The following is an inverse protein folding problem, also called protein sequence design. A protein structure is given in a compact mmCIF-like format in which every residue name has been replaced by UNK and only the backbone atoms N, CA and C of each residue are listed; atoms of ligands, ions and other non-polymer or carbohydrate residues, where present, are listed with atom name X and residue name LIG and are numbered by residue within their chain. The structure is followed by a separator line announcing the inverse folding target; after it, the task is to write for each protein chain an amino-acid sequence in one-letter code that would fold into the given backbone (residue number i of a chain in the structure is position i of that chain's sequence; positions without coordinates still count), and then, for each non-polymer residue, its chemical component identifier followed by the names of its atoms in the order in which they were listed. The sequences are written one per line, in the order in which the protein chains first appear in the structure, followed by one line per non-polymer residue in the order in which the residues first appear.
data_IF_105157225827
#
_entry.id   IF_105157225827
#
_cell.length_a   1.000
_cell.length_b   1.000
_cell.length_c   1.000
_cell.angle_alpha   90.00
_cell.angle_beta   90.00
_cell.angle_gamma   90.00
#
_symmetry.space_group_name_H-M   'P 1'
#
loop_
_entity.id
_entity.type
_entity.pdbx_description
1 polymer ?
#
# COMPACT_ATOMS: atom_id res chain seq x y z
N UNK A 1 34.80 -13.98 -42.34
CA UNK A 1 33.47 -13.46 -41.76
C UNK A 1 33.71 -13.26 -40.24
N UNK A 2 33.90 -11.84 -39.64
CA UNK A 2 33.69 -11.96 -38.03
C UNK A 2 32.50 -11.37 -37.77
N UNK A 3 31.86 -12.18 -37.37
CA UNK A 3 30.73 -11.23 -36.55
C UNK A 3 31.13 -10.60 -34.96
N UNK A 4 30.83 -9.59 -35.30
CA UNK A 4 30.93 -8.60 -33.63
C UNK A 4 29.63 -9.17 -33.18
N UNK A 5 30.06 -9.39 -31.81
CA UNK A 5 28.70 -9.58 -30.51
C UNK A 5 28.70 -8.64 -30.26
N UNK A 6 27.10 -7.38 -30.12
CA UNK A 6 27.33 -6.18 -29.64
C UNK A 6 27.10 -6.89 -28.36
N UNK A 7 27.99 -5.85 -27.35
CA UNK A 7 27.65 -6.28 -25.90
C UNK A 7 26.44 -4.86 -24.81
N UNK A 8 25.89 -5.44 -24.63
CA UNK A 8 24.72 -5.16 -24.33
C UNK A 8 24.49 -4.32 -23.05
N UNK A 9 24.61 -2.42 -23.06
CA UNK A 9 25.30 -2.01 -21.72
C UNK A 9 24.43 -2.33 -20.87
N UNK A 10 24.84 -2.32 -19.65
CA UNK A 10 24.05 -2.80 -18.69
C UNK A 10 22.99 -1.28 -18.76
N UNK A 11 21.75 -1.75 -18.47
CA UNK A 11 20.82 -0.51 -18.10
C UNK A 11 20.94 -0.07 -16.55
N UNK A 12 21.28 1.29 -17.01
CA UNK A 12 21.96 2.28 -15.56
C UNK A 12 20.43 1.92 -14.40
N UNK A 13 20.53 1.25 -13.20
CA UNK A 13 19.59 1.28 -12.57
C UNK A 13 18.88 2.77 -11.87
N UNK A 14 18.19 3.15 -12.22
CA UNK A 14 18.03 4.60 -11.46
C UNK A 14 18.40 4.49 -10.51
N UNK A 15 19.41 5.56 -9.63
CA UNK A 15 19.54 5.84 -8.82
C UNK A 15 18.95 7.32 -7.31
N UNK A 16 17.65 7.07 -8.35
CA UNK A 16 17.20 8.21 -7.20
C UNK A 16 16.05 7.64 -6.30
N UNK A 17 15.71 9.01 -5.27
CA UNK A 17 14.63 7.81 -4.15
C UNK A 17 13.37 7.62 -4.70
N UNK A 18 12.98 6.43 -4.47
CA UNK A 18 12.03 5.55 -4.83
C UNK A 18 10.64 6.18 -4.26
N UNK A 19 9.83 6.81 -5.02
CA UNK A 19 8.24 7.35 -5.13
C UNK A 19 7.25 6.26 -4.89
N UNK A 20 6.64 6.78 -4.45
CA UNK A 20 5.06 5.90 -4.23
C UNK A 20 4.01 6.06 -5.65
N UNK A 21 3.68 5.03 -6.04
CA UNK A 21 2.73 4.94 -7.09
C UNK A 21 1.55 4.51 -6.59
N UNK A 22 0.35 5.14 -6.61
CA UNK A 22 -0.90 5.02 -6.26
C UNK A 22 -1.39 4.18 -7.02
N UNK A 23 -2.12 2.70 -6.46
CA UNK A 23 -2.98 1.63 -6.84
C UNK A 23 -4.28 1.92 -6.39
N UNK A 24 -4.93 0.38 -6.87
CA UNK A 24 -6.39 0.54 -6.43
C UNK A 24 -6.48 0.61 -4.78
N UNK A 25 -7.39 1.14 -4.52
CA UNK A 25 -8.38 1.17 -3.69
C UNK A 25 -9.69 -0.05 -3.26
N UNK A 26 -9.70 -1.08 -2.47
CA UNK A 26 -10.99 -1.87 -2.52
C UNK A 26 -11.57 -2.20 -1.03
N UNK A 27 -12.95 -1.64 -1.19
CA UNK A 27 -13.56 -2.09 0.03
C UNK A 27 -13.83 -3.55 -0.23
N UNK A 28 -13.08 -4.13 1.03
CA UNK A 28 -13.70 -6.14 1.05
C UNK A 28 -15.35 -5.87 1.42
N UNK A 29 -15.13 -5.46 2.66
CA UNK A 29 -16.23 -5.99 3.47
C UNK A 29 -16.50 -4.50 4.07
N UNK A 30 -17.99 -4.08 4.11
CA UNK A 30 -18.67 -3.26 4.54
C UNK A 30 -20.16 -3.18 5.24
N UNK A 31 -19.88 -3.77 6.63
CA UNK A 31 -21.04 -4.68 6.83
C UNK A 31 -22.27 -3.36 7.48
N UNK A 32 -22.28 -2.51 6.49
CA UNK A 32 -23.72 -1.29 7.27
C UNK A 32 -25.05 -1.72 7.43
N UNK A 33 -25.58 -1.48 8.13
CA UNK A 33 -27.37 -1.83 8.80
C UNK A 33 -27.90 -1.73 7.49
N UNK A 34 -28.09 -1.27 6.20
CA UNK A 34 -28.71 -0.72 4.97
C UNK A 34 -28.86 -1.74 4.10
N UNK A 35 -27.41 -2.36 3.95
CA UNK A 35 -27.88 -3.65 2.91
C UNK A 35 -27.32 -2.82 1.47
N UNK A 36 -26.83 -1.94 1.14
CA UNK A 36 -26.40 -1.21 -0.30
C UNK A 36 -24.76 -1.19 -0.15
N UNK A 37 -24.31 -0.84 -1.48
CA UNK A 37 -23.27 -1.02 -1.96
C UNK A 37 -22.19 -0.28 -0.49
N UNK A 38 -21.11 -0.20 -0.57
CA UNK A 38 -20.01 0.54 0.33
C UNK A 38 -20.15 2.01 -0.04
N UNK A 39 -20.15 3.08 0.12
CA UNK A 39 -20.20 4.12 -0.16
C UNK A 39 -18.44 4.24 -0.28
N UNK A 40 -18.25 5.19 -0.79
CA UNK A 40 -16.65 5.54 -0.78
C UNK A 40 -16.07 6.67 0.77
N UNK A 41 -15.49 6.80 1.30
CA UNK A 41 -15.06 7.54 2.57
C UNK A 41 -13.44 8.01 1.60
N UNK A 42 -13.66 9.73 0.83
CA UNK A 42 -12.56 10.19 0.52
C UNK A 42 -11.70 10.36 1.83
N UNK A 43 -12.15 11.13 2.63
CA UNK A 43 -11.42 11.65 3.99
C UNK A 43 -10.38 10.60 4.18
N UNK A 44 -11.13 9.16 4.70
CA UNK A 44 -10.23 8.15 5.05
C UNK A 44 -9.16 7.92 3.42
N UNK A 45 -9.52 7.84 2.63
CA UNK A 45 -8.49 6.92 1.71
C UNK A 45 -7.04 8.47 1.03
N UNK A 46 -8.01 9.76 1.40
CA UNK A 46 -6.77 10.79 1.43
C UNK A 46 -5.67 10.71 2.55
N UNK A 47 -5.61 10.20 3.98
CA UNK A 47 -5.70 10.13 5.16
C UNK A 47 -4.80 8.99 5.09
N UNK A 48 -4.74 8.02 4.38
CA UNK A 48 -4.29 7.10 4.27
C UNK A 48 -3.00 6.48 2.88
N UNK A 49 -3.45 7.28 1.82
CA UNK A 49 -3.01 7.74 0.81
C UNK A 49 -1.20 8.87 1.47
N UNK A 50 -1.89 9.82 1.75
CA UNK A 50 -1.13 10.82 2.92
C UNK A 50 0.57 9.97 3.65
N UNK A 51 -0.25 8.64 4.74
CA UNK A 51 1.13 8.31 5.44
C UNK A 51 1.61 7.07 4.48
N UNK A 52 0.60 6.55 3.29
CA UNK A 52 1.79 5.74 2.27
C UNK A 52 2.36 6.37 2.03
N UNK A 53 2.51 8.11 1.49
CA UNK A 53 3.13 8.60 0.38
C UNK A 53 4.56 9.21 1.64
N UNK A 54 4.52 8.97 2.44
CA UNK A 54 5.44 9.39 3.78
C UNK A 54 6.60 8.44 3.43
N UNK A 55 6.27 7.20 2.99
CA UNK A 55 7.30 5.83 3.34
C UNK A 55 8.41 6.30 2.48
N UNK A 56 8.22 7.20 1.36
CA UNK A 56 9.83 7.62 0.85
C UNK A 56 10.55 7.93 2.07
N UNK A 57 9.82 9.25 2.68
CA UNK A 57 10.96 9.84 3.79
C UNK A 57 11.10 9.01 5.18
N UNK A 58 10.58 7.44 5.06
CA UNK A 58 11.03 7.14 6.10
C UNK A 58 12.16 6.26 6.59
N UNK A 59 13.23 6.65 7.07
CA UNK A 59 14.63 6.58 7.19
C UNK A 59 15.13 4.66 7.21
N UNK A 60 13.89 4.23 7.67
CA UNK A 60 13.67 2.49 7.72
C UNK A 60 13.08 1.99 6.14
N UNK A 61 12.38 3.02 5.32
CA UNK A 61 11.59 2.63 4.64
C UNK A 61 12.21 1.94 3.51
N UNK A 62 11.56 1.25 2.85
CA UNK A 62 11.93 0.37 1.25
C UNK A 62 13.22 1.28 0.66
N UNK A 63 14.53 0.33 0.38
CA UNK A 63 15.91 0.58 -0.69
C UNK A 63 15.05 0.29 -2.07
N UNK A 64 14.55 -1.08 -2.18
CA UNK A 64 14.41 -1.41 -3.83
C UNK A 64 12.47 -1.39 -4.26
N UNK A 65 12.87 -0.77 -5.32
CA UNK A 65 10.84 -1.48 -5.50
C UNK A 65 10.60 -2.64 -5.72
N UNK A 66 9.40 -2.39 -5.80
CA UNK A 66 8.00 -3.42 -5.30
C UNK A 66 6.73 -3.02 -5.18
N UNK A 67 6.20 -3.81 -5.45
CA UNK A 67 4.49 -3.49 -4.44
C UNK A 67 4.11 -4.42 -3.23
N UNK A 68 2.61 -3.40 -2.90
CA UNK A 68 2.27 -3.87 -1.27
C UNK A 68 0.71 -3.70 -1.60
N UNK A 69 -0.04 -4.34 -0.61
CA UNK A 69 -1.15 -3.99 -0.61
C UNK A 69 -1.58 -4.03 1.47
N UNK A 70 -1.72 -2.99 1.62
CA UNK A 70 -2.12 -3.34 3.56
C UNK A 70 -3.59 -2.95 3.08
N UNK A 71 -3.49 -3.78 4.41
CA UNK A 71 -5.63 -3.75 4.82
C UNK A 71 -5.72 -2.89 6.00
N UNK A 72 -7.21 -2.16 6.17
CA UNK A 72 -7.09 -1.89 7.29
C UNK A 72 -8.74 -2.09 7.63
N UNK A 73 -8.39 -2.88 9.06
CA UNK A 73 -9.66 -3.82 9.47
C UNK A 73 -10.06 -2.89 10.57
N UNK A 74 -11.30 -1.54 10.07
CA UNK A 74 -11.75 -0.90 11.17
C UNK A 74 -13.26 -2.10 11.57
N UNK A 75 -13.27 -1.67 13.26
CA UNK A 75 -14.24 -2.77 14.16
C UNK A 75 -15.01 -1.46 14.84
N UNK A 76 -16.06 -0.97 15.36
CA UNK A 76 -16.92 -0.41 15.46
C UNK A 76 -16.31 1.05 15.73
N UNK A 77 -15.85 1.61 16.84
CA UNK A 77 -15.13 3.38 16.80
C UNK A 77 -13.40 2.80 17.31
N UNK A 78 -13.30 1.56 17.06
CA UNK A 78 -11.52 1.03 18.02
C UNK A 78 -10.73 1.64 16.65
N UNK A 79 -9.57 1.95 16.79
CA UNK A 79 -8.61 2.23 15.72
C UNK A 79 -8.43 0.81 15.36
N UNK A 80 -8.43 1.11 13.59
CA UNK A 80 -8.25 0.41 12.46
C UNK A 80 -7.00 -0.93 13.03
N UNK A 81 -7.15 -2.20 12.91
CA UNK A 81 -5.98 -3.03 12.85
C UNK A 81 -5.18 -3.13 11.13
N UNK A 82 -3.84 -2.71 11.53
CA UNK A 82 -2.80 -2.79 10.39
C UNK A 82 -2.78 -3.94 9.52
N UNK A 83 -3.25 -4.58 8.97
CA UNK A 83 -3.04 -5.85 7.65
C UNK A 83 -2.04 -6.24 6.49
N UNK A 84 -1.43 -6.96 6.26
CA UNK A 84 -0.40 -7.09 4.80
C UNK A 84 -1.35 -7.89 4.58
N UNK A 85 -1.34 -8.31 3.05
CA UNK A 85 -1.81 -8.97 2.58
C UNK A 85 -0.50 -9.64 1.46
N UNK A 86 -0.44 -10.90 1.72
CA UNK A 86 0.47 -11.76 1.10
C UNK A 86 0.33 -12.33 0.18
N UNK A 87 -1.19 -11.89 -0.40
CA UNK A 87 -1.14 -12.97 -1.91
C UNK A 87 -1.05 -12.16 -2.97
N UNK A 88 0.21 -12.68 -3.69
CA UNK A 88 0.79 -11.81 -4.54
C UNK A 88 0.85 -13.02 -5.82
N UNK A 89 0.85 -12.18 -7.41
CA UNK A 89 1.28 -13.29 -8.36
C UNK A 89 3.10 -13.45 -7.97
N UNK A 90 3.56 -14.85 -8.69
CA UNK A 90 4.96 -14.53 -8.04
C UNK A 90 5.90 -14.54 -8.87
N UNK A 91 5.51 -13.62 -10.01
CA UNK A 91 6.10 -12.77 -10.74
C UNK A 91 6.37 -11.42 -10.02
N UNK A 92 5.49 -11.08 -8.90
CA UNK A 92 5.55 -9.59 -8.62
C UNK A 92 6.41 -9.43 -7.67
N UNK A 93 7.51 -8.47 -8.07
CA UNK A 93 8.64 -8.27 -6.63
C UNK A 93 7.60 -7.34 -5.95
N UNK A 94 7.69 -8.37 -4.66
CA UNK A 94 7.43 -7.64 -3.25
C UNK A 94 8.02 -6.70 -2.26
N UNK A 95 7.61 -5.73 -1.69
CA UNK A 95 7.80 -5.04 -0.59
C UNK A 95 8.11 -6.20 0.23
N UNK A 96 9.12 -5.36 1.60
CA UNK A 96 9.25 -5.67 2.59
C UNK A 96 8.17 -5.76 3.68
N UNK A 97 7.57 -6.58 4.46
CA UNK A 97 6.30 -6.54 5.10
C UNK A 97 6.80 -5.29 6.07
N UNK A 98 7.88 -6.31 7.18
CA UNK A 98 8.37 -5.39 8.31
C UNK A 98 8.97 -4.28 8.29
N UNK A 99 9.54 -3.70 6.94
CA UNK A 99 9.90 -2.29 6.92
C UNK A 99 8.94 -2.03 6.14
N UNK A 100 8.14 -2.05 5.78
CA UNK A 100 7.40 -0.74 5.36
C UNK A 100 6.14 -0.96 6.67
N UNK A 101 5.69 -2.34 7.23
CA UNK A 101 4.85 -1.80 8.52
C UNK A 101 5.77 -1.20 9.75
N UNK A 102 6.82 -1.34 9.81
CA UNK A 102 7.42 -0.65 10.63
C UNK A 102 7.33 1.34 10.71
N UNK A 103 7.24 1.02 8.98
CA UNK A 103 6.93 3.22 9.07
C UNK A 103 5.61 3.46 9.28
N UNK A 104 4.78 2.27 9.06
CA UNK A 104 3.19 2.97 8.96
C UNK A 104 1.95 2.53 10.34
N UNK A 105 2.56 1.71 10.58
CA UNK A 105 1.58 0.81 11.81
C UNK A 105 1.15 2.33 12.98
N UNK A 106 2.09 2.67 12.86
CA UNK A 106 1.89 3.83 14.20
C UNK A 106 0.62 5.50 12.98
N UNK A 107 0.51 6.05 12.22
CA UNK A 107 0.15 6.55 11.79
C UNK A 107 -0.98 6.10 11.19
N UNK A 108 -1.13 4.64 10.50
CA UNK A 108 -2.14 4.27 9.73
C UNK A 108 -3.00 3.60 11.07
N UNK A 109 -2.73 3.65 12.74
CA UNK A 109 -3.36 3.27 13.91
C UNK A 109 -4.09 4.30 14.19
N UNK A 110 -3.65 5.52 13.79
CA UNK A 110 -4.42 6.74 14.10
C UNK A 110 -5.78 7.00 12.99
N UNK A 111 -5.50 6.82 11.78
CA UNK A 111 -6.63 6.49 10.77
C UNK A 111 -8.15 6.22 11.56
N UNK A 112 -8.55 7.12 11.18
CA UNK A 112 -10.51 7.32 11.47
C UNK A 112 -11.17 6.94 9.98
N UNK A 113 -12.50 6.40 10.07
CA UNK A 113 -13.36 6.42 8.93
C UNK A 113 -14.58 7.44 9.46
N UNK A 114 -15.14 7.61 8.68
CA UNK A 114 -16.17 8.55 8.82
C UNK A 114 -17.42 7.68 8.10
N UNK A 115 -17.51 6.38 7.22
CA UNK A 115 -18.47 5.54 7.24
C UNK A 115 -18.73 4.85 8.28
N UNK A 116 -20.18 4.92 8.64
CA UNK A 116 -21.11 3.92 9.57
C UNK A 116 -20.89 2.74 9.39
N UNK A 117 -20.34 2.18 9.74
CA UNK A 117 -20.59 0.51 9.13
C UNK A 117 -19.49 -0.64 10.64
N UNK A 118 -20.37 -1.54 11.05
CA UNK A 118 -20.18 -2.61 11.95
C UNK A 118 -18.90 -2.88 11.56
N UNK A 119 -18.42 -3.17 10.98
CA UNK A 119 -16.84 -3.58 10.08
C UNK A 119 -17.01 -3.07 8.71
N UNK A 120 -15.40 -2.32 8.48
CA UNK A 120 -14.89 -1.53 7.53
C UNK A 120 -13.81 -2.18 6.89
N UNK A 121 -13.81 -3.20 6.16
CA UNK A 121 -12.27 -3.62 5.54
C UNK A 121 -11.99 -3.37 4.38
N UNK A 122 -10.70 -2.62 4.26
CA UNK A 122 -10.50 -1.73 2.86
C UNK A 122 -8.98 -2.17 2.57
N UNK A 123 -8.62 -2.10 1.42
CA UNK A 123 -7.04 -2.71 0.81
C UNK A 123 -6.85 -1.74 0.04
N UNK A 124 -5.14 -1.56 0.09
CA UNK A 124 -4.62 -0.18 -0.61
C UNK A 124 -3.68 -1.05 -1.26
N UNK A 125 -3.73 -1.01 -2.29
CA UNK A 125 -2.79 -1.30 -3.38
C UNK A 125 -1.37 -0.19 -3.96
N UNK A 126 -0.02 -0.24 -3.50
CA UNK A 126 0.73 0.97 -4.08
C UNK A 126 2.24 -0.16 -4.57
N UNK A 127 2.78 0.81 -5.25
CA UNK A 127 4.32 0.04 -5.81
C UNK A 127 5.09 1.39 -5.00
N UNK A 128 6.54 1.08 -4.83
CA UNK A 128 7.34 1.90 -4.95
C UNK A 128 8.71 1.59 -6.07
N UNK A 129 8.89 2.76 -6.93
CA UNK A 129 9.62 2.70 -8.37
C UNK A 129 10.49 3.85 -8.07
#
# INVERSE_FOLDING_TARGET
MRRSIPIATPAATPSGPLRVRRGRVAYLRCDQASGRACPRDEGMEQAVWAAIEGLAACPSGPRTGGEADVRLDYRGDEAPTVEWRDTFADEVQRLDRDTVLGCLRAVLGATRRTIDAERLLVSFRFSME
#
